data_IF_319441206477
#
_entry.id   IF_319441206477
#
_cell.length_a   1.000
_cell.length_b   1.000
_cell.length_c   1.000
_cell.angle_alpha   90.00
_cell.angle_beta   90.00
_cell.angle_gamma   90.00
#
_symmetry.space_group_name_H-M   'P 1'
#
loop_
_entity.id
_entity.type
_entity.pdbx_description
1 polymer ?
#
# COMPACT_ATOMS: atom_id res chain seq x y z
N UNK A 1 6.38 -0.44 18.22
CA UNK A 1 7.24 -0.70 17.10
C UNK A 1 7.65 0.26 15.84
N UNK A 2 8.49 1.22 15.17
CA UNK A 2 8.54 1.43 14.41
C UNK A 2 7.60 1.80 13.24
N UNK A 3 7.01 3.08 12.94
CA UNK A 3 6.49 3.31 11.48
C UNK A 3 7.26 3.23 10.61
N UNK A 4 6.80 3.31 9.50
CA UNK A 4 7.24 3.81 7.74
C UNK A 4 6.07 4.22 6.94
N UNK A 5 6.33 5.66 6.74
CA UNK A 5 5.36 6.36 6.04
C UNK A 5 5.80 6.53 4.94
N UNK A 6 5.18 6.22 3.77
CA UNK A 6 6.18 6.59 2.60
C UNK A 6 4.52 7.14 1.92
N UNK A 7 5.28 8.45 0.46
CA UNK A 7 4.29 8.76 -0.72
C UNK A 7 4.80 7.89 -1.80
N UNK A 8 4.21 7.11 -1.98
CA UNK A 8 4.76 5.89 -3.03
C UNK A 8 3.45 6.96 -4.73
N UNK A 9 4.27 6.87 -5.61
CA UNK A 9 3.91 7.37 -7.00
C UNK A 9 4.48 5.72 -7.09
N UNK A 10 3.30 4.65 -7.55
CA UNK A 10 3.67 3.11 -8.51
C UNK A 10 2.55 2.98 -9.02
N UNK A 11 3.25 2.50 -10.47
CA UNK A 11 2.31 1.56 -11.12
C UNK A 11 2.08 0.27 -10.62
N UNK A 12 2.05 -0.99 -11.34
CA UNK A 12 1.24 -1.96 -10.78
C UNK A 12 2.34 -2.77 -9.52
N UNK A 13 1.98 -2.99 -8.53
CA UNK A 13 2.84 -3.81 -7.69
C UNK A 13 2.45 -5.52 -7.23
N UNK A 14 2.88 -6.26 -6.90
CA UNK A 14 3.05 -7.56 -6.59
C UNK A 14 1.30 -7.88 -5.90
N UNK A 15 0.91 -8.85 -6.74
CA UNK A 15 -0.41 -9.66 -5.11
C UNK A 15 0.39 -10.36 -4.19
N UNK A 16 -0.09 -9.62 -3.11
CA UNK A 16 0.45 -10.07 -1.62
C UNK A 16 -0.03 -9.88 -0.97
N UNK A 17 0.02 -10.47 0.32
CA UNK A 17 -0.57 -10.72 1.36
C UNK A 17 0.21 -10.12 2.61
N UNK A 18 -0.42 -9.60 4.46
CA UNK A 18 0.81 -10.06 5.00
C UNK A 18 -0.27 -11.21 5.86
N UNK A 19 0.62 -12.13 6.79
CA UNK A 19 -0.36 -12.45 7.84
C UNK A 19 -1.34 -11.72 9.19
N UNK A 20 -2.38 -12.08 9.15
CA UNK A 20 -3.05 -11.30 10.66
C UNK A 20 -2.09 -10.99 11.89
N UNK A 21 -2.47 -10.11 12.21
CA UNK A 21 -1.59 -9.31 13.60
C UNK A 21 -2.18 -10.32 14.70
N UNK A 22 -3.14 -11.10 15.07
CA UNK A 22 -3.44 -12.37 16.15
C UNK A 22 -2.80 -13.31 15.62
N UNK A 23 -2.37 -13.82 14.28
CA UNK A 23 -1.73 -15.00 14.05
C UNK A 23 -0.29 -14.78 14.67
N UNK A 24 -0.04 -16.32 14.89
CA UNK A 24 0.79 -16.49 15.73
C UNK A 24 1.85 -17.69 14.42
N UNK A 25 2.90 -17.14 13.74
CA UNK A 25 3.64 -17.68 12.69
C UNK A 25 5.25 -17.73 13.14
N UNK A 26 5.87 -18.46 13.00
CA UNK A 26 7.30 -18.43 13.30
C UNK A 26 8.31 -18.29 12.05
N UNK A 27 7.50 -17.85 10.92
CA UNK A 27 8.20 -17.72 9.43
C UNK A 27 7.96 -16.20 9.43
N UNK A 28 6.64 -15.81 9.59
CA UNK A 28 6.21 -14.33 9.14
C UNK A 28 5.61 -13.49 10.03
N UNK A 29 5.92 -12.37 9.73
CA UNK A 29 5.50 -11.48 10.93
C UNK A 29 4.58 -10.54 10.19
N UNK A 30 3.73 -10.11 10.95
CA UNK A 30 2.11 -8.86 10.52
C UNK A 30 2.99 -7.80 10.44
N UNK A 31 2.30 -7.45 9.28
CA UNK A 31 2.77 -5.86 8.53
C UNK A 31 1.56 -4.91 8.56
N UNK A 32 0.89 -5.08 9.78
CA UNK A 32 -0.45 -3.65 9.32
C UNK A 32 -0.43 -2.42 8.68
N UNK A 33 -0.59 -2.12 7.35
CA UNK A 33 -0.97 -1.24 6.63
C UNK A 33 -1.90 -0.33 5.86
N UNK A 34 -1.71 0.61 5.74
CA UNK A 34 -2.75 1.31 5.04
C UNK A 34 -2.80 2.45 4.10
N UNK A 35 -3.29 2.53 3.12
CA UNK A 35 -3.22 2.96 2.08
C UNK A 35 -4.13 4.67 1.16
N UNK A 36 -3.76 5.57 1.62
CA UNK A 36 -4.81 6.67 1.55
C UNK A 36 -4.49 7.24 0.04
N UNK A 37 -5.33 7.42 -0.97
CA UNK A 37 -5.29 7.40 -2.25
C UNK A 37 -5.16 9.59 -2.47
N UNK A 38 -4.15 10.16 -2.87
CA UNK A 38 -3.65 11.28 -3.33
C UNK A 38 -4.41 11.54 -4.76
N UNK A 39 -4.66 10.54 -5.15
CA UNK A 39 -5.40 10.83 -6.44
C UNK A 39 -6.06 9.77 -6.84
N UNK A 40 -7.20 9.43 -7.81
CA UNK A 40 -7.60 8.37 -8.42
C UNK A 40 -6.51 7.40 -8.95
N UNK A 41 -6.98 6.04 -8.75
CA UNK A 41 -6.13 4.64 -8.95
C UNK A 41 -7.01 3.90 -8.82
N UNK A 42 -6.04 2.26 -8.69
CA UNK A 42 -6.51 1.15 -8.90
C UNK A 42 -5.98 0.00 -7.61
N UNK A 43 -7.02 -0.37 -7.47
CA UNK A 43 -6.58 -2.12 -6.62
C UNK A 43 -7.16 -2.50 -6.72
N UNK A 44 -6.67 -3.92 -6.51
CA UNK A 44 -7.11 -5.76 -5.75
C UNK A 44 -7.17 -5.59 -4.84
N UNK A 45 -8.48 -6.53 -4.29
CA UNK A 45 -8.95 -6.10 -3.56
C UNK A 45 -9.14 -7.30 -3.42
N UNK A 46 -8.71 -9.19 -2.49
CA UNK A 46 -9.40 -10.67 -2.10
C UNK A 46 -9.72 -10.92 -3.44
N UNK A 47 -10.24 -12.36 -3.17
CA UNK A 47 -11.37 -13.44 -3.74
C UNK A 47 -12.24 -12.66 -4.80
N UNK A 48 -13.06 -12.75 -5.63
CA UNK A 48 -13.64 -13.03 -6.21
C UNK A 48 -14.55 -13.95 -6.15
N UNK A 49 -16.12 -13.42 -6.10
CA UNK A 49 -17.21 -14.51 -5.70
C UNK A 49 -17.02 -15.45 -7.13
N UNK A 50 -17.15 -16.81 -6.67
CA UNK A 50 -17.30 -17.77 -7.42
C UNK A 50 -15.68 -18.03 -7.83
N UNK A 51 -14.35 -17.82 -7.63
CA UNK A 51 -13.43 -17.92 -8.13
C UNK A 51 -12.91 -19.58 -7.65
N UNK A 52 -12.38 -20.37 -8.29
CA UNK A 52 -11.33 -21.67 -7.76
C UNK A 52 -10.27 -21.67 -7.26
N UNK A 53 -9.92 -21.53 -6.02
CA UNK A 53 -8.70 -21.58 -5.29
C UNK A 53 -7.91 -21.94 -5.85
N UNK A 54 -8.23 -23.74 -6.15
CA UNK A 54 -7.16 -23.92 -6.83
C UNK A 54 -6.59 -23.79 -8.18
N UNK A 55 -7.70 -23.13 -8.90
CA UNK A 55 -7.26 -22.70 -10.44
C UNK A 55 -6.62 -21.01 -10.10
N UNK A 56 -6.60 -20.42 -9.48
CA UNK A 56 -6.10 -19.15 -9.15
C UNK A 56 -4.53 -19.83 -8.90
N UNK A 57 -4.26 -20.37 -7.43
CA UNK A 57 -2.90 -21.28 -7.28
C UNK A 57 -2.54 -21.62 -8.60
N UNK A 58 -3.04 -22.94 -8.95
CA UNK A 58 -2.08 -23.25 -10.18
C UNK A 58 -1.97 -22.33 -11.38
N UNK A 59 -2.92 -21.03 -11.82
CA UNK A 59 -2.51 -20.03 -12.61
C UNK A 59 -0.87 -19.37 -11.72
N UNK A 60 -0.87 -19.10 -10.61
CA UNK A 60 0.56 -18.61 -10.32
C UNK A 60 1.40 -19.42 -10.09
N UNK A 61 1.27 -21.00 -9.89
CA UNK A 61 2.40 -21.46 -10.37
C UNK A 61 2.80 -21.56 -12.04
N UNK A 62 2.30 -21.87 -12.64
CA UNK A 62 2.41 -21.96 -14.47
C UNK A 62 3.10 -20.28 -14.56
N UNK A 63 2.49 -19.51 -14.68
CA UNK A 63 3.06 -17.65 -14.75
C UNK A 63 4.49 -17.77 -13.56
N UNK A 64 4.74 -18.57 -12.42
CA UNK A 64 5.84 -18.22 -11.90
C UNK A 64 7.36 -19.18 -12.93
N UNK A 65 6.75 -20.51 -13.12
CA UNK A 65 7.48 -21.10 -13.57
C UNK A 65 7.90 -20.67 -14.90
N UNK A 66 7.06 -20.28 -16.24
CA UNK A 66 7.49 -19.46 -16.87
C UNK A 66 8.45 -18.37 -17.11
N UNK A 67 7.98 -17.87 -15.96
CA UNK A 67 9.30 -16.83 -15.64
C UNK A 67 10.79 -17.05 -15.30
N UNK A 68 10.50 -18.24 -13.94
CA UNK A 68 11.93 -18.68 -14.35
C UNK A 68 12.39 -19.56 -16.01
N UNK A 69 11.61 -20.14 -16.32
CA UNK A 69 12.40 -20.53 -17.94
C UNK A 69 12.63 -19.16 -18.49
N UNK A 70 11.96 -17.97 -18.36
CA UNK A 70 12.86 -17.27 -18.96
C UNK A 70 13.79 -16.26 -18.78
N UNK A 71 13.69 -16.13 -17.31
CA UNK A 71 14.64 -15.57 -16.65
C UNK A 71 16.06 -16.47 -16.71
N UNK A 72 16.23 -18.01 -16.58
CA UNK A 72 17.06 -18.36 -17.36
C UNK A 72 17.75 -18.21 -18.91
N UNK A 73 16.99 -18.57 -19.77
CA UNK A 73 17.00 -17.93 -21.11
C UNK A 73 17.62 -16.41 -21.10
N UNK A 74 17.49 -15.79 -20.78
CA UNK A 74 18.26 -14.38 -20.66
C UNK A 74 19.52 -14.72 -20.03
N UNK A 75 19.97 -15.38 -18.98
CA UNK A 75 21.11 -15.43 -18.36
C UNK A 75 22.13 -16.75 -18.97
N UNK A 76 21.31 -17.45 -19.60
CA UNK A 76 22.23 -18.44 -20.88
C UNK A 76 22.13 -17.59 -21.89
N UNK A 77 21.99 -16.11 -22.29
CA UNK A 77 21.77 -15.44 -23.28
C UNK A 77 21.44 -16.27 -24.74
N UNK A 78 20.29 -16.69 -24.61
CA UNK A 78 19.14 -17.15 -25.43
C UNK A 78 18.87 -16.42 -26.15
N UNK A 79 17.70 -15.57 -25.17
CA UNK A 79 16.68 -14.37 -25.97
C UNK A 79 17.43 -12.79 -24.96
N UNK A 80 17.24 -12.10 -25.74
CA UNK A 80 16.92 -10.54 -25.16
C UNK A 80 16.08 -10.31 -23.88
N UNK A 81 16.71 -9.30 -23.28
CA UNK A 81 15.57 -9.27 -21.99
C UNK A 81 14.19 -8.66 -22.01
N UNK A 82 14.37 -7.36 -23.50
CA UNK A 82 13.14 -7.27 -24.64
C UNK A 82 11.81 -7.74 -24.85
N UNK A 83 12.80 -9.31 -25.60
CA UNK A 83 11.99 -10.10 -25.76
C UNK A 83 11.25 -11.05 -24.66
N UNK A 84 12.14 -11.41 -23.61
CA UNK A 84 11.67 -12.27 -22.60
C UNK A 84 10.59 -11.58 -22.15
N UNK A 85 10.76 -10.18 -21.70
CA UNK A 85 9.56 -9.07 -21.38
C UNK A 85 8.58 -9.27 -22.25
N UNK A 86 8.57 -9.13 -23.35
CA UNK A 86 7.31 -9.32 -24.33
C UNK A 86 6.50 -10.68 -24.15
N UNK A 87 7.57 -11.72 -24.11
CA UNK A 87 7.11 -12.88 -23.94
C UNK A 87 6.33 -13.10 -22.87
N UNK A 88 6.78 -12.30 -21.12
CA UNK A 88 6.07 -12.57 -20.25
C UNK A 88 4.83 -12.16 -20.17
N UNK A 89 4.71 -10.70 -21.09
CA UNK A 89 3.14 -9.96 -21.05
C UNK A 89 2.50 -10.90 -21.57
N UNK A 90 2.82 -11.69 -22.88
CA UNK A 90 1.66 -11.97 -23.79
C UNK A 90 1.12 -13.68 -22.86
N UNK A 91 2.19 -14.30 -22.46
CA UNK A 91 1.63 -15.53 -21.50
C UNK A 91 0.49 -14.93 -20.38
N UNK A 92 1.51 -13.94 -19.43
CA UNK A 92 0.34 -13.36 -18.05
C UNK A 92 -0.89 -13.02 -18.93
N UNK A 93 -1.40 -12.25 -19.98
CA UNK A 93 -2.35 -11.81 -21.01
C UNK A 93 -3.52 -13.08 -21.12
N UNK A 94 -2.57 -14.25 -21.51
CA UNK A 94 -3.48 -15.69 -21.99
C UNK A 94 -3.84 -15.93 -19.92
N UNK A 95 -2.78 -15.74 -19.55
CA UNK A 95 -3.80 -16.64 -18.11
C UNK A 95 -4.14 -16.05 -17.33
N UNK A 96 -4.37 -14.82 -17.41
CA UNK A 96 -5.44 -13.26 -16.95
C UNK A 96 -5.09 -13.84 -15.16
N UNK A 97 -4.00 -13.97 -14.32
CA UNK A 97 -4.38 -13.86 -12.80
C UNK A 97 -5.54 -13.10 -12.50
N UNK A 98 -5.80 -11.71 -12.93
CA UNK A 98 -7.05 -10.78 -12.35
C UNK A 98 -8.54 -10.99 -12.58
N UNK A 99 -8.80 -12.00 -13.07
CA UNK A 99 -9.90 -12.94 -13.29
C UNK A 99 -10.60 -13.58 -11.94
N UNK A 100 -9.40 -13.90 -11.23
CA UNK A 100 -9.33 -14.61 -9.35
C UNK A 100 -9.82 -13.61 -8.65
N UNK A 101 -9.49 -12.38 -9.25
CA UNK A 101 -9.63 -11.39 -7.88
C UNK A 101 -10.43 -10.30 -8.13
N UNK A 102 -10.84 -9.36 -7.14
CA UNK A 102 -11.69 -7.86 -7.30
C UNK A 102 -11.08 -6.91 -7.17
N UNK A 103 -11.18 -6.16 -8.68
CA UNK A 103 -10.57 -5.07 -9.36
C UNK A 103 -11.12 -3.67 -8.93
N UNK A 104 -10.85 -2.75 -7.92
CA UNK A 104 -11.84 -1.37 -7.32
C UNK A 104 -11.12 -0.70 -8.26
N UNK A 105 -11.59 0.53 -8.44
CA UNK A 105 -11.35 2.05 -9.06
C UNK A 105 -11.19 2.72 -7.60
N UNK A 106 -10.57 3.39 -7.13
CA UNK A 106 -10.83 4.18 -6.08
C UNK A 106 -10.81 5.69 -6.52
N UNK A 107 -11.24 6.67 -5.66
CA UNK A 107 -11.35 8.00 -5.71
C UNK A 107 -10.12 8.63 -4.93
N UNK A 108 -9.86 10.11 -5.34
CA UNK A 108 -9.23 10.67 -4.48
C UNK A 108 -9.64 10.70 -2.84
N UNK A 109 -8.83 10.53 -2.12
CA UNK A 109 -8.90 10.82 -0.31
C UNK A 109 -9.82 9.31 -0.12
N UNK A 110 -9.70 8.41 -0.78
CA UNK A 110 -10.56 7.32 -0.43
C UNK A 110 -9.23 6.72 0.72
N UNK A 111 -9.22 6.16 1.87
CA UNK A 111 -8.27 5.01 2.73
C UNK A 111 -8.77 3.92 2.53
N UNK A 112 -7.84 3.29 2.45
CA UNK A 112 -8.39 1.40 2.45
C UNK A 112 -7.41 1.01 3.52
N UNK A 113 -8.19 0.55 4.60
CA UNK A 113 -7.14 -0.27 5.68
C UNK A 113 -7.34 -1.89 5.55
N UNK A 114 -5.61 -2.08 5.02
CA UNK A 114 -5.21 -3.68 5.68
C UNK A 114 -4.44 -3.97 6.62
N UNK A 115 -4.70 -3.24 7.64
CA UNK A 115 -3.79 -3.55 8.70
C UNK A 115 -4.39 -4.67 9.33
N UNK A 116 -5.68 -5.29 9.09
CA UNK A 116 -5.97 -6.87 9.48
C UNK A 116 -5.42 -7.73 8.32
N UNK A 117 -4.43 -7.82 7.58
CA UNK A 117 -4.33 -8.51 6.62
C UNK A 117 -4.79 -10.10 5.88
N UNK A 118 -3.84 -10.55 5.75
CA UNK A 118 -4.88 -12.05 4.94
C UNK A 118 -5.35 -11.91 3.66
N UNK A 119 -5.71 -10.30 3.48
CA UNK A 119 -6.35 -10.03 2.19
C UNK A 119 -5.19 -9.78 1.17
N UNK A 120 -5.60 -10.52 0.04
CA UNK A 120 -4.88 -10.34 -1.61
C UNK A 120 -5.07 -8.84 -1.60
N UNK A 121 -4.50 -8.11 -1.96
CA UNK A 121 -3.97 -6.97 -2.25
C UNK A 121 -2.71 -6.38 -3.40
N UNK A 122 -2.99 -5.55 -4.09
CA UNK A 122 -2.27 -4.50 -4.66
C UNK A 122 -2.71 -3.34 -5.75
N UNK A 123 -1.50 -2.67 -6.22
CA UNK A 123 -2.02 -1.76 -6.91
C UNK A 123 -1.78 -1.89 -8.43
N UNK A 124 -3.07 -1.72 -9.11
CA UNK A 124 -3.01 -2.39 -10.81
C UNK A 124 -2.66 -1.04 -11.52
N UNK A 125 -2.12 -1.19 -12.75
CA UNK A 125 -1.58 -0.33 -13.60
C UNK A 125 -2.71 0.01 -14.33
N UNK A 126 -3.25 1.17 -14.90
CA UNK A 126 -4.09 1.65 -15.70
C UNK A 126 -3.82 2.84 -16.44
N UNK A 127 -2.78 2.39 -17.40
CA UNK A 127 -1.73 3.52 -18.38
C UNK A 127 -2.99 4.69 -18.79
N UNK A 128 -4.33 4.15 -19.36
CA UNK A 128 -5.51 5.05 -19.60
C UNK A 128 -5.60 6.37 -19.03
N UNK A 129 -6.31 5.79 -17.96
CA UNK A 129 -6.74 6.37 -16.78
C UNK A 129 -5.83 6.98 -15.70
N UNK A 130 -4.46 6.03 -15.03
CA UNK A 130 -3.91 6.63 -14.09
C UNK A 130 -2.46 6.91 -15.15
N UNK A 131 -2.43 7.65 -15.69
CA UNK A 131 -0.74 7.76 -16.50
C UNK A 131 0.23 7.95 -16.14
N UNK A 132 0.13 8.75 -14.85
CA UNK A 132 0.85 8.31 -13.22
C UNK A 132 0.84 7.24 -12.32
N UNK A 133 0.16 6.37 -12.69
CA UNK A 133 -0.04 5.46 -11.66
C UNK A 133 -0.82 5.43 -10.45
N UNK A 134 -0.43 4.80 -9.65
CA UNK A 134 -1.32 5.38 -7.87
C UNK A 134 -0.83 6.04 -7.17
N UNK A 135 -1.20 7.05 -6.92
CA UNK A 135 -0.16 8.42 -5.70
C UNK A 135 -0.79 7.89 -4.45
N UNK A 136 -0.24 7.10 -3.47
CA UNK A 136 -0.61 7.07 -2.10
C UNK A 136 0.36 7.18 -1.25
N UNK A 137 -0.06 8.05 -0.16
CA UNK A 137 -0.08 7.91 1.49
C UNK A 137 0.05 6.83 2.14
N UNK A 138 1.37 6.38 2.15
CA UNK A 138 1.09 4.82 2.77
C UNK A 138 1.53 4.78 4.29
N UNK A 139 0.90 3.96 5.81
CA UNK A 139 1.37 4.27 6.73
C UNK A 139 1.41 2.77 6.98
N UNK A 140 2.66 1.97 7.05
CA UNK A 140 2.54 0.64 7.92
C UNK A 140 3.72 0.85 8.96
N UNK A 141 3.57 -0.46 9.20
CA UNK A 141 4.57 -0.75 10.46
C UNK A 141 6.05 -1.40 9.61
N UNK A 142 7.43 -0.91 10.05
CA UNK A 142 8.38 -1.22 9.56
C UNK A 142 8.67 -2.41 9.67
N UNK A 143 8.58 -3.56 8.76
CA UNK A 143 8.72 -4.67 9.03
C UNK A 143 9.61 -4.87 7.35
N UNK A 144 10.69 -6.62 7.75
CA UNK A 144 11.17 -6.05 6.29
C UNK A 144 10.67 -7.52 5.50
N UNK A 145 10.45 -6.88 4.25
CA UNK A 145 9.77 -7.76 2.81
C UNK A 145 9.61 -9.34 3.11
N UNK A 146 10.82 -9.35 3.33
CA UNK A 146 11.32 -10.71 3.19
C UNK A 146 10.65 -11.96 4.29
N UNK A 147 10.43 -11.31 5.43
CA UNK A 147 9.33 -11.65 6.73
C UNK A 147 8.30 -11.74 6.89
N UNK A 148 7.88 -10.02 6.32
CA UNK A 148 6.53 -9.71 6.42
C UNK A 148 5.09 -9.48 4.88
N UNK A 149 5.89 -10.02 3.54
CA UNK A 149 5.21 -9.59 2.85
C UNK A 149 5.30 -10.84 1.76
N UNK A 150 4.48 -11.69 1.91
CA UNK A 150 3.77 -12.96 0.69
C UNK A 150 3.72 -12.74 -0.13
N UNK A 151 3.55 -13.34 -1.34
CA UNK A 151 3.55 -12.94 -2.74
C UNK A 151 3.54 -13.95 -3.52
N UNK A 152 1.93 -14.28 -4.39
CA UNK A 152 1.46 -15.19 -5.48
C UNK A 152 2.00 -15.08 -6.67
N UNK A 153 2.25 -13.55 -7.09
CA UNK A 153 2.45 -13.09 -8.34
C UNK A 153 3.24 -11.42 -8.69
N UNK A 154 4.11 -11.10 -9.20
CA UNK A 154 4.95 -10.00 -9.62
C UNK A 154 4.75 -9.54 -10.96
N UNK A 155 3.53 -9.21 -11.68
CA UNK A 155 3.28 -8.77 -12.71
C UNK A 155 3.72 -8.54 -14.28
N UNK A 156 4.32 -9.95 -14.26
CA UNK A 156 5.86 -10.39 -15.01
C UNK A 156 7.25 -9.53 -14.52
N UNK A 157 7.48 -9.24 -13.91
CA UNK A 157 8.46 -8.21 -13.49
C UNK A 157 10.06 -8.64 -14.19
N UNK A 158 10.73 -8.33 -14.62
CA UNK A 158 12.23 -8.65 -15.21
C UNK A 158 12.92 -7.45 -14.67
N UNK A 159 14.07 -8.03 -13.67
CA UNK A 159 14.91 -6.88 -13.80
C UNK A 159 15.78 -6.58 -14.80
N UNK A 160 16.57 -5.80 -14.93
CA UNK A 160 17.61 -5.29 -15.94
C UNK A 160 18.52 -6.05 -16.19
N UNK A 161 19.16 -6.86 -14.79
CA UNK A 161 19.87 -8.16 -14.93
C UNK A 161 19.42 -9.33 -15.53
N UNK A 162 18.18 -9.62 -15.86
CA UNK A 162 17.32 -10.36 -16.23
C UNK A 162 17.21 -11.62 -14.89
N UNK A 163 17.10 -11.36 -13.57
CA UNK A 163 16.65 -11.67 -12.80
C UNK A 163 15.16 -11.61 -12.05
N UNK A 164 14.65 -12.98 -11.87
CA UNK A 164 13.17 -12.18 -11.03
C UNK A 164 13.31 -12.24 -9.53
N UNK A 165 11.90 -11.61 -8.75
CA UNK A 165 11.60 -11.86 -7.57
C UNK A 165 11.28 -13.55 -7.58
N UNK A 166 11.59 -13.94 -6.16
CA UNK A 166 11.16 -15.24 -5.65
C UNK A 166 9.88 -14.72 -4.98
N UNK A 167 9.31 -15.88 -5.05
CA UNK A 167 7.40 -15.51 -4.57
C UNK A 167 7.01 -17.11 -3.67
N UNK A 168 5.77 -16.74 -2.88
CA UNK A 168 5.98 -17.22 -1.57
C UNK A 168 4.88 -18.10 -1.84
N UNK A 169 3.95 -18.87 -3.26
CA UNK A 169 3.01 -18.97 -3.60
C UNK A 169 2.42 -19.92 -2.65
N UNK A 170 3.12 -20.89 -2.26
CA UNK A 170 2.52 -22.06 -1.14
C UNK A 170 1.69 -21.39 0.25
N UNK A 171 2.71 -20.43 0.49
CA UNK A 171 2.54 -19.47 1.70
C UNK A 171 1.09 -18.85 1.74
N UNK A 172 1.31 -18.00 0.60
CA UNK A 172 0.25 -17.45 -0.26
C UNK A 172 -0.93 -17.57 0.20
N UNK A 173 -1.51 -18.78 -0.86
CA UNK A 173 -2.13 -19.65 -0.44
C UNK A 173 -2.90 -20.30 0.91
N UNK A 174 -1.93 -20.35 1.82
CA UNK A 174 -2.06 -20.88 3.50
C UNK A 174 -2.43 -20.12 3.97
N UNK A 175 -2.34 -18.80 3.94
CA UNK A 175 -2.34 -17.80 4.63
C UNK A 175 -4.04 -16.42 4.13
N UNK A 176 -4.03 -16.63 2.80
CA UNK A 176 -4.59 -16.11 1.93
C UNK A 176 -6.59 -16.30 2.95
N UNK A 177 -7.12 -15.21 2.97
CA UNK A 177 -8.46 -15.04 3.59
C UNK A 177 -9.46 -15.22 2.27
N UNK A 178 -9.83 -16.45 1.98
CA UNK A 178 -11.00 -16.88 0.92
C UNK A 178 -12.59 -16.38 1.00
N UNK A 179 -13.12 -15.68 2.01
CA UNK A 179 -13.81 -15.19 2.58
C UNK A 179 -14.43 -14.08 1.94
N UNK A 180 -15.23 -14.32 -0.14
CA UNK A 180 -15.73 -12.76 -0.41
C UNK A 180 -16.13 -11.59 0.30
N UNK A 181 -16.87 -11.78 1.72
CA UNK A 181 -17.75 -11.22 2.53
C UNK A 181 -16.60 -9.74 3.26
N UNK A 182 -15.12 -10.79 3.33
CA UNK A 182 -14.89 -10.29 4.02
C UNK A 182 -13.73 -9.07 3.09
N UNK A 183 -13.37 -9.46 1.74
CA UNK A 183 -12.70 -8.95 0.52
C UNK A 183 -13.68 -7.76 -0.21
N UNK A 184 -14.92 -7.46 0.55
CA UNK A 184 -15.59 -6.04 -0.45
C UNK A 184 -15.08 -4.95 0.35
N UNK A 185 -14.71 -3.85 -0.89
CA UNK A 185 -13.90 -2.57 -0.53
C UNK A 185 -14.56 -2.00 0.35
N UNK A 186 -16.20 -2.06 0.69
CA UNK A 186 -16.85 -1.61 1.56
C UNK A 186 -16.25 -1.74 2.39
N UNK A 187 -15.94 -2.92 3.19
CA UNK A 187 -15.36 -3.16 4.59
C UNK A 187 -14.08 -2.76 5.31
N UNK A 188 -13.22 -2.38 3.60
CA UNK A 188 -11.50 -2.04 4.14
C UNK A 188 -11.50 -0.47 3.84
N UNK A 189 -12.67 -0.13 3.18
CA UNK A 189 -12.42 1.30 3.28
C UNK A 189 -13.14 2.26 4.40
N UNK A 190 -12.44 3.44 4.56
CA UNK A 190 -12.82 4.03 6.24
C UNK A 190 -13.33 5.43 5.34
N UNK A 191 -14.50 5.97 6.32
CA UNK A 191 -14.98 7.11 6.01
C UNK A 191 -14.61 7.89 7.17
N UNK A 192 -14.84 9.40 7.21
CA UNK A 192 -14.26 10.22 8.45
C UNK A 192 -15.59 10.15 8.86
N UNK A 193 -15.09 10.21 10.24
CA UNK A 193 -15.45 10.24 11.27
C UNK A 193 -15.15 11.67 12.23
N UNK A 194 -15.62 13.09 11.75
CA UNK A 194 -14.86 14.10 12.14
C UNK A 194 -13.80 14.15 11.95
N UNK A 195 -12.73 13.84 12.91
CA UNK A 195 -11.06 14.24 12.50
C UNK A 195 -10.66 12.85 12.18
N UNK A 196 -11.30 11.49 13.08
CA UNK A 196 -10.87 10.50 12.77
C UNK A 196 -11.05 9.86 11.33
N UNK A 197 -9.97 9.48 10.90
CA UNK A 197 -9.78 8.91 9.80
C UNK A 197 -9.79 7.25 9.65
N UNK A 198 -8.80 6.95 10.66
CA UNK A 198 -8.30 5.98 10.74
C UNK A 198 -8.05 5.16 12.56
N UNK A 199 -8.44 4.24 12.90
CA UNK A 199 -7.71 4.00 14.15
C UNK A 199 -7.75 2.41 13.91
N UNK A 200 -6.39 1.71 13.99
CA UNK A 200 -5.78 0.83 14.33
C UNK A 200 -4.95 0.43 15.66
N UNK A 201 -5.22 -0.71 16.23
CA UNK A 201 -3.49 -1.02 17.00
C UNK A 201 -2.94 -0.56 16.89
N UNK A 202 -2.21 -0.35 16.51
CA UNK A 202 -1.17 0.02 15.85
C UNK A 202 -0.59 1.50 15.87
N UNK A 203 -1.40 1.97 15.43
CA UNK A 203 -1.45 3.94 14.58
C UNK A 203 -2.45 4.34 14.21
N UNK A 204 -2.52 5.45 14.33
CA UNK A 204 -3.56 6.32 14.35
C UNK A 204 -3.30 7.39 13.12
N UNK A 205 -4.34 7.78 11.90
CA UNK A 205 -4.60 8.66 10.90
C UNK A 205 -5.93 9.60 11.28
N UNK A 206 -5.88 10.95 11.15
CA UNK A 206 -6.18 11.85 11.20
C UNK A 206 -6.50 12.86 10.11
N UNK A 207 -7.81 12.97 9.60
CA UNK A 207 -7.25 14.48 8.93
C UNK A 207 -7.95 15.64 9.35
N UNK A 208 -7.11 16.92 9.21
CA UNK A 208 -7.06 17.94 10.36
C UNK A 208 -7.28 19.40 8.92
N UNK A 209 -8.88 19.59 8.63
CA UNK A 209 -8.70 20.73 8.44
C UNK A 209 -8.28 22.12 9.35
N UNK A 210 -7.58 22.75 8.56
CA UNK A 210 -7.15 23.85 9.32
C UNK A 210 -7.85 25.53 8.39
N UNK A 211 -8.28 25.97 9.74
CA UNK A 211 -9.40 27.31 8.61
C UNK A 211 -8.48 28.46 9.41
N UNK A 212 -8.49 27.97 10.64
CA UNK A 212 -7.26 29.26 11.43
C UNK A 212 -6.23 28.57 12.91
N UNK A 213 -5.81 29.68 13.32
CA UNK A 213 -4.92 28.65 14.06
C UNK A 213 -5.40 27.81 14.78
N UNK A 214 -4.70 26.56 14.93
CA UNK A 214 -5.15 25.63 16.29
C UNK A 214 -3.47 25.06 17.04
N UNK A 215 -4.33 25.02 18.34
CA UNK A 215 -3.44 24.27 19.16
C UNK A 215 -3.66 22.84 19.19
N UNK A 216 -2.22 21.98 19.35
CA UNK A 216 -2.34 20.76 19.55
C UNK A 216 -1.49 19.77 20.22
N UNK A 217 -1.50 18.87 21.04
CA UNK A 217 -0.91 17.92 21.99
C UNK A 217 -0.71 17.24 21.37
N UNK A 218 0.82 16.59 21.83
CA UNK A 218 1.44 15.21 21.15
C UNK A 218 0.81 14.23 21.89
N UNK A 219 0.33 14.25 23.76
CA UNK A 219 0.14 13.18 24.54
C UNK A 219 1.47 12.26 25.20
N UNK A 220 2.21 12.92 24.35
CA UNK A 220 3.82 12.17 24.49
C UNK A 220 4.02 10.95 23.63
N UNK A 221 3.44 11.23 22.60
CA UNK A 221 3.58 10.55 21.36
C UNK A 221 4.30 11.30 20.01
N UNK A 222 4.73 10.83 19.49
CA UNK A 222 5.39 11.44 17.91
C UNK A 222 3.89 11.62 17.21
N UNK A 223 4.41 12.66 16.28
CA UNK A 223 3.01 12.96 15.51
C UNK A 223 3.77 12.95 13.96
N UNK A 224 3.46 12.51 12.98
CA UNK A 224 3.99 13.45 11.67
C UNK A 224 2.93 14.08 10.97
N UNK A 225 3.01 14.68 10.55
CA UNK A 225 1.85 15.71 9.27
C UNK A 225 2.73 15.77 8.09
N UNK A 226 1.32 15.09 7.39
CA UNK A 226 1.53 15.70 5.97
C UNK A 226 0.56 16.76 5.26
N UNK A 227 0.87 17.84 4.77
CA UNK A 227 0.51 18.71 4.09
C UNK A 227 -0.60 18.28 3.03
N UNK A 228 -1.90 17.90 2.26
CA UNK A 228 -2.23 17.00 1.47
C UNK A 228 -2.94 18.27 0.61
N UNK A 229 -3.39 19.49 1.68
CA UNK A 229 -3.46 20.24 0.71
C UNK A 229 -3.53 22.07 1.34
N UNK A 230 -3.22 22.89 0.45
CA UNK A 230 -2.40 24.39 1.22
C UNK A 230 -1.44 24.34 1.39
N UNK A 231 -0.99 25.53 2.61
CA UNK A 231 -0.25 25.46 3.24
C UNK A 231 -0.29 25.68 4.66
N UNK A 232 0.78 24.92 5.45
CA UNK A 232 0.66 25.19 6.65
C UNK A 232 2.07 25.91 7.48
N UNK A 233 2.07 26.70 8.76
CA UNK A 233 3.36 27.08 9.88
C UNK A 233 3.35 26.34 10.91
N UNK A 234 4.03 25.06 11.18
CA UNK A 234 3.99 24.86 12.81
C UNK A 234 5.16 25.43 13.25
N UNK A 235 4.24 25.56 14.81
CA UNK A 235 5.41 26.40 15.42
C UNK A 235 5.33 25.32 17.24
N UNK A 236 6.67 25.32 17.63
CA UNK A 236 6.15 24.50 19.01
C UNK A 236 8.08 25.28 19.34
N UNK A 237 8.23 25.36 20.58
CA UNK A 237 9.13 25.66 21.74
C UNK A 237 9.97 26.77 20.98
N UNK A 238 9.11 28.08 20.18
CA UNK A 238 9.79 29.03 19.68
C UNK A 238 10.62 28.43 18.22
N UNK A 239 10.16 27.46 17.73
CA UNK A 239 10.44 26.98 16.48
C UNK A 239 10.06 27.33 15.65
N UNK A 240 9.89 28.17 14.17
CA UNK A 240 8.81 27.92 13.45
C UNK A 240 9.62 27.17 12.15
N UNK A 241 8.15 26.47 11.95
CA UNK A 241 8.75 25.53 10.32
C UNK A 241 7.73 25.99 9.82
N UNK A 242 7.85 26.39 8.03
CA UNK A 242 6.90 26.24 7.19
C UNK A 242 6.40 24.87 6.05
N UNK A 243 5.82 24.10 5.97
CA UNK A 243 5.84 23.00 5.30
C UNK A 243 4.29 23.15 4.06
N UNK A 244 4.71 23.09 3.03
CA UNK A 244 3.90 23.29 2.10
C UNK A 244 3.12 22.03 1.65
N UNK A 245 2.84 22.35 0.53
CA UNK A 245 1.58 20.92 0.13
C UNK A 245 2.82 19.67 -0.33
N UNK A 246 1.84 18.33 0.13
CA UNK A 246 3.06 17.45 -0.94
C UNK A 246 4.27 17.34 0.42
N UNK A 247 4.37 17.81 1.18
CA UNK A 247 5.81 17.64 2.23
C UNK A 247 5.59 17.70 3.97
N UNK A 248 6.28 16.95 4.27
CA UNK A 248 5.87 16.44 5.82
C UNK A 248 6.39 17.17 6.98
N UNK A 249 6.33 16.83 8.02
CA UNK A 249 7.15 17.34 9.33
C UNK A 249 7.12 16.56 10.13
N UNK A 250 7.92 16.27 11.04
CA UNK A 250 7.95 15.14 12.60
C UNK A 250 8.01 16.22 13.69
N UNK A 251 6.67 15.82 14.58
CA UNK A 251 7.00 16.58 15.51
C UNK A 251 7.08 15.15 16.83
N UNK A 252 8.71 15.64 17.39
CA UNK A 252 8.72 14.25 18.13
C UNK A 252 8.16 14.35 19.94
N UNK A 253 8.11 13.13 20.25
CA UNK A 253 6.79 13.05 21.45
C UNK A 253 7.96 13.89 22.94
N UNK A 254 8.99 14.39 22.77
CA UNK A 254 9.59 15.29 23.72
C UNK A 254 8.46 16.23 23.64
N UNK A 255 8.16 17.26 22.44
CA UNK A 255 6.79 18.19 22.20
C UNK A 255 5.88 18.00 22.56
N UNK A 256 5.64 18.98 23.73
CA UNK A 256 4.35 18.69 24.22
C UNK A 256 3.07 19.13 23.40
N UNK A 257 3.04 20.47 23.10
CA UNK A 257 2.03 21.50 22.09
C UNK A 257 3.20 21.74 21.26
N UNK A 258 1.96 21.82 20.14
CA UNK A 258 2.47 22.89 18.78
C UNK A 258 1.14 23.73 18.33
N UNK A 259 1.42 24.52 17.47
CA UNK A 259 0.82 25.20 16.99
C UNK A 259 1.00 25.29 15.22
N UNK A 260 -0.51 24.48 14.77
CA UNK A 260 -0.68 24.66 13.43
C UNK A 260 -1.09 26.05 12.61
N UNK A 261 -0.70 27.02 12.07
CA UNK A 261 -1.29 28.04 11.17
C UNK A 261 -1.62 27.64 9.42
N UNK A 262 -2.80 28.09 8.96
CA UNK A 262 -2.79 28.35 7.50
C UNK A 262 -2.34 29.24 7.02
N UNK A 263 -1.63 28.88 5.98
CA UNK A 263 -1.08 30.42 5.23
C UNK A 263 -1.86 30.47 3.94
N UNK A 264 -3.47 29.80 3.94
CA UNK A 264 -3.77 29.60 2.45
C UNK A 264 -5.55 29.70 3.62
N UNK A 265 -6.53 29.73 2.62
CA UNK A 265 -8.00 29.86 3.31
C UNK A 265 -8.43 28.99 4.07
N UNK A 266 -7.98 27.64 3.70
CA UNK A 266 -8.15 26.01 4.36
C UNK A 266 -6.52 25.34 3.57
N UNK A 267 -6.25 25.04 4.79
CA UNK A 267 -5.31 23.80 4.69
C UNK A 267 -5.44 22.12 4.98
N UNK A 268 -4.93 20.95 4.34
CA UNK A 268 -5.76 19.79 4.80
C UNK A 268 -4.42 19.38 5.33
N UNK A 269 -4.42 18.47 6.62
CA UNK A 269 -3.18 17.72 7.13
C UNK A 269 -3.76 16.60 7.49
N UNK A 270 -3.08 15.35 6.85
CA UNK A 270 -2.68 14.20 7.55
C UNK A 270 -2.43 13.99 8.35
N UNK A 271 -2.23 13.67 9.96
CA UNK A 271 -1.54 13.66 10.97
C UNK A 271 -1.55 12.09 11.06
N UNK A 272 -0.66 11.31 11.42
CA UNK A 272 -0.43 9.98 12.19
C UNK A 272 0.19 9.44 12.88
N UNK A 273 -0.02 9.08 13.65
CA UNK A 273 0.57 9.25 15.26
C UNK A 273 -0.16 7.73 15.72
N UNK A 274 0.93 6.73 17.21
CA UNK A 274 0.83 5.85 17.56
C UNK A 274 -0.05 6.04 18.89
#
# INVERSE_FOLDING_TARGET
MPLLIKLNQARGNSFQLHIRPDEKNDMWLPKPESWYFLEKGYISLGIKKGSVVSEYKQTCLDIYEYMQGLSQRIQTKEIPLEEARSQARDYIKEKNPWQFVNLYSTQKNDLIDLSMGAIHHSWEENNELTPLGNIVYEVQLDASDDVATIRSFDQGKIKDDGTIRKLNIEDYFEHLDTDPEHNKIEYLKREEDGEKLLRTRFYSVNILEITKNRQLTTNNHFQQLYVRDGDITVTAEGMIVRVTRGHSCFIPSSVSEYTIDTKTDTSVVLQTFV
#
